data_IF_845454599941
#
_entry.id   IF_845454599941
#
_cell.length_a   1.000
_cell.length_b   1.000
_cell.length_c   1.000
_cell.angle_alpha   90.00
_cell.angle_beta   90.00
_cell.angle_gamma   90.00
#
_symmetry.space_group_name_H-M   'P 1'
#
loop_
_entity.id
_entity.type
_entity.pdbx_description
1 polymer ?
#
# COMPACT_ATOMS: atom_id res chain seq x y z
N UNK A 1 17.04 3.31 -1.11
CA UNK A 1 17.45 2.37 -2.19
C UNK A 1 17.16 1.73 -3.07
N UNK A 2 17.19 1.61 -4.76
CA UNK A 2 17.06 1.23 -5.97
C UNK A 2 17.26 -0.27 -6.20
N UNK A 3 16.35 -0.34 -6.86
CA UNK A 3 15.73 -1.70 -7.88
C UNK A 3 15.68 -1.29 -9.33
N UNK A 4 16.69 -2.11 -10.40
CA UNK A 4 15.69 -1.81 -11.97
C UNK A 4 15.77 -2.93 -12.67
N UNK A 5 14.86 -2.84 -13.28
CA UNK A 5 14.47 -3.69 -14.64
C UNK A 5 14.43 -3.22 -15.69
N UNK A 6 15.72 -3.77 -16.65
CA UNK A 6 16.10 -3.11 -18.15
C UNK A 6 15.24 -3.78 -18.75
N UNK A 7 14.25 -3.07 -20.09
CA UNK A 7 14.00 -3.74 -21.33
C UNK A 7 13.01 -4.76 -21.26
N UNK A 8 11.85 -4.07 -20.62
CA UNK A 8 10.62 -5.16 -20.00
C UNK A 8 9.65 -5.11 -21.21
N UNK A 9 9.19 -6.13 -21.40
CA UNK A 9 8.45 -6.43 -22.43
C UNK A 9 6.57 -5.86 -22.22
N UNK A 10 6.54 -4.53 -21.84
CA UNK A 10 5.19 -4.10 -21.52
C UNK A 10 5.48 -2.75 -22.01
N UNK A 11 4.41 -2.11 -22.29
CA UNK A 11 4.59 -0.28 -22.91
C UNK A 11 4.49 0.40 -21.39
N UNK A 12 4.95 1.21 -21.16
CA UNK A 12 5.84 2.23 -20.26
C UNK A 12 4.06 2.82 -19.57
N UNK A 13 3.27 3.44 -20.55
CA UNK A 13 1.89 3.26 -20.46
C UNK A 13 1.05 2.26 -19.08
N UNK A 14 1.18 1.41 -19.50
CA UNK A 14 0.30 -0.10 -18.93
C UNK A 14 1.09 -0.06 -17.83
N UNK A 15 2.27 0.36 -17.45
CA UNK A 15 2.82 -0.06 -16.41
C UNK A 15 3.28 1.29 -15.43
N UNK A 16 2.86 2.28 -15.88
CA UNK A 16 2.58 3.35 -15.21
C UNK A 16 1.22 3.61 -14.39
N UNK A 17 0.89 3.22 -15.15
CA UNK A 17 -0.81 2.83 -14.41
C UNK A 17 -1.13 1.94 -13.18
N UNK A 18 -0.44 1.01 -13.25
CA UNK A 18 0.01 0.15 -11.56
C UNK A 18 0.65 0.57 -11.05
N UNK A 19 1.80 1.23 -11.57
CA UNK A 19 2.68 1.72 -10.73
C UNK A 19 2.03 2.95 -9.37
N UNK A 20 1.24 3.93 -10.05
CA UNK A 20 0.39 4.87 -10.20
C UNK A 20 -0.04 4.49 -8.60
N UNK A 21 -0.20 3.35 -8.67
CA UNK A 21 -1.17 2.73 -7.44
C UNK A 21 -0.93 2.45 -6.41
N UNK A 22 0.18 1.81 -5.90
CA UNK A 22 1.40 1.68 -5.38
C UNK A 22 2.30 2.55 -4.48
N UNK A 23 2.17 3.70 -5.37
CA UNK A 23 3.35 5.03 -5.23
C UNK A 23 3.49 5.41 -3.41
N UNK A 24 3.89 5.52 -2.83
CA UNK A 24 3.48 6.01 -1.44
C UNK A 24 3.54 4.97 -0.45
N UNK A 25 3.01 3.65 -0.47
CA UNK A 25 2.50 2.60 0.05
C UNK A 25 3.39 2.10 0.68
N UNK A 26 3.58 1.53 1.82
CA UNK A 26 4.00 0.43 2.11
C UNK A 26 3.96 -0.92 1.49
N UNK A 27 6.15 -1.38 1.86
CA UNK A 27 6.04 -2.48 0.58
C UNK A 27 5.38 -3.17 0.81
N UNK A 28 4.42 -3.84 1.97
CA UNK A 28 3.85 -5.03 2.12
C UNK A 28 2.56 -4.66 2.04
N UNK A 29 1.87 -3.77 2.03
CA UNK A 29 0.73 -3.13 1.45
C UNK A 29 0.58 -3.23 -0.07
N UNK A 30 1.85 -2.76 -0.40
CA UNK A 30 1.75 -2.82 -1.91
C UNK A 30 1.90 -3.94 -2.80
N UNK A 31 2.43 -5.06 -1.74
CA UNK A 31 2.75 -6.84 -2.41
C UNK A 31 1.71 -7.12 -2.53
N UNK A 32 0.14 -7.15 -1.00
CA UNK A 32 -0.76 -7.40 -0.95
C UNK A 32 -1.83 -6.63 -2.35
N UNK A 33 -1.85 -5.51 -2.36
CA UNK A 33 -2.71 -5.26 -3.71
C UNK A 33 -1.89 -5.71 -4.98
N UNK A 34 -0.65 -5.60 -5.27
CA UNK A 34 -0.07 -6.07 -6.36
C UNK A 34 -0.95 -7.63 -6.77
N UNK A 35 -0.96 -8.46 -5.65
CA UNK A 35 -1.49 -9.89 -5.86
C UNK A 35 -2.99 -10.16 -6.16
N UNK A 36 -3.38 -8.88 -6.20
CA UNK A 36 -4.92 -8.46 -6.23
C UNK A 36 -5.36 -8.10 -7.91
N UNK A 37 -4.61 -7.54 -8.25
CA UNK A 37 -4.40 -6.59 -9.18
C UNK A 37 -4.12 -7.59 -10.87
N UNK A 38 -5.94 -7.65 -11.80
CA UNK A 38 -5.60 -8.61 -12.76
C UNK A 38 -4.52 -7.83 -14.10
N UNK A 39 -3.98 -6.82 -13.85
CA UNK A 39 -3.44 -6.72 -14.72
C UNK A 39 -1.65 -7.13 -14.80
N UNK A 40 -0.97 -7.90 -16.24
CA UNK A 40 0.30 -7.99 -16.66
C UNK A 40 1.04 -6.97 -15.94
N UNK A 41 1.20 -5.62 -15.32
CA UNK A 41 2.49 -4.96 -15.09
C UNK A 41 2.23 -5.28 -13.71
N UNK A 42 1.08 -5.61 -12.73
CA UNK A 42 1.49 -6.17 -11.81
C UNK A 42 2.49 -7.54 -11.48
N UNK A 43 2.07 -8.52 -11.92
CA UNK A 43 2.81 -9.64 -11.86
C UNK A 43 4.82 -9.27 -11.95
N UNK A 44 4.80 -7.97 -12.95
CA UNK A 44 6.18 -7.76 -13.34
C UNK A 44 6.47 -6.84 -12.08
N UNK A 45 5.78 -5.40 -11.75
CA UNK A 45 6.17 -4.70 -10.46
C UNK A 45 6.71 -5.79 -9.15
N UNK A 46 5.80 -6.61 -8.74
CA UNK A 46 5.81 -7.29 -7.61
C UNK A 46 7.07 -7.89 -7.50
N UNK A 47 7.28 -8.40 -8.49
CA UNK A 47 9.21 -9.08 -8.59
C UNK A 47 10.18 -7.71 -8.67
N UNK A 48 9.80 -6.68 -8.95
CA UNK A 48 10.91 -5.58 -9.09
C UNK A 48 10.87 -5.45 -7.41
N UNK A 49 9.69 -4.77 -6.60
CA UNK A 49 9.31 -4.92 -5.09
C UNK A 49 9.96 -5.27 -4.28
N UNK A 50 9.97 -6.76 -4.31
CA UNK A 50 10.40 -7.83 -3.46
C UNK A 50 12.11 -8.00 -3.72
N UNK A 51 12.31 -7.52 -4.87
CA UNK A 51 13.89 -7.15 -5.35
C UNK A 51 14.82 -6.01 -4.38
N UNK A 52 13.95 -5.19 -4.42
CA UNK A 52 13.92 -3.88 -4.11
C UNK A 52 14.13 -4.21 -2.36
N UNK A 53 13.22 -4.44 -1.46
CA UNK A 53 13.66 -5.35 -0.54
C UNK A 53 14.49 -6.06 0.32
N UNK A 54 14.60 -6.80 -0.65
CA UNK A 54 15.60 -7.63 -0.46
C UNK A 54 17.04 -6.85 -0.08
N UNK A 55 17.38 -6.27 -1.72
CA UNK A 55 18.74 -5.59 -1.67
C UNK A 55 18.89 -4.73 0.02
N UNK A 56 17.50 -4.02 0.25
CA UNK A 56 17.91 -3.35 1.36
C UNK A 56 17.66 -3.94 3.02
N UNK A 57 17.30 -5.34 2.72
CA UNK A 57 17.50 -6.41 4.38
C UNK A 57 19.29 -6.85 3.92
N UNK A 58 19.89 -7.03 2.36
CA UNK A 58 21.29 -7.61 2.80
C UNK A 58 22.36 -6.67 2.76
N UNK A 59 21.99 -5.35 2.48
CA UNK A 59 22.79 -4.19 2.40
C UNK A 59 23.00 -3.44 3.79
N UNK A 60 21.93 -3.02 4.21
CA UNK A 60 21.36 -2.18 5.00
C UNK A 60 20.81 -2.34 6.33
N UNK A 61 20.57 -4.01 6.28
CA UNK A 61 20.01 -4.51 7.35
C UNK A 61 19.15 -4.01 8.02
N UNK A 62 18.06 -4.19 7.30
CA UNK A 62 16.60 -2.93 7.18
C UNK A 62 15.31 -3.59 7.17
N UNK A 63 14.28 -3.59 7.93
CA UNK A 63 13.61 -4.72 8.27
C UNK A 63 12.45 -3.95 7.17
N UNK A 64 11.36 -5.29 6.65
CA UNK A 64 10.65 -4.99 5.40
C UNK A 64 9.40 -4.06 6.07
N UNK A 65 9.05 -3.90 7.13
CA UNK A 65 7.99 -3.55 7.91
C UNK A 65 8.15 -2.10 7.74
N UNK A 66 9.39 -1.62 7.72
CA UNK A 66 9.51 -0.16 8.13
C UNK A 66 9.89 0.58 6.36
N UNK A 67 10.03 -0.31 5.28
CA UNK A 67 10.17 0.50 4.10
C UNK A 67 8.95 0.21 2.89
N UNK A 68 9.26 1.51 2.97
CA UNK A 68 7.90 2.23 1.76
C UNK A 68 8.56 2.87 0.46
N UNK A 69 7.63 3.07 -0.64
CA UNK A 69 8.09 2.90 -1.41
C UNK A 69 8.13 4.43 -1.94
N UNK A 70 9.40 4.80 -1.94
CA UNK A 70 9.45 6.67 -2.19
C UNK A 70 8.84 6.96 -3.78
N UNK A 71 9.03 6.30 -4.83
CA UNK A 71 9.61 6.47 -6.20
C UNK A 71 9.44 5.43 -6.67
N UNK A 72 8.23 5.43 -7.89
CA UNK A 72 8.55 4.27 -9.21
C UNK A 72 8.68 5.30 -9.93
N UNK A 73 9.74 5.01 -10.91
CA UNK A 73 9.96 5.73 -12.10
C UNK A 73 9.75 4.32 -13.31
N UNK A 74 9.06 4.70 -14.52
CA UNK A 74 8.77 4.08 -15.75
C UNK A 74 9.36 4.65 -16.60
N UNK A 75 10.23 4.58 -17.47
CA UNK A 75 10.98 5.27 -18.74
C UNK A 75 10.39 4.27 -19.92
N UNK A 76 10.68 4.85 -21.14
CA UNK A 76 10.29 4.24 -22.05
C UNK A 76 11.06 3.58 -22.52
N UNK A 77 11.66 2.63 -22.94
CA UNK A 77 13.26 1.44 -23.33
C UNK A 77 13.49 1.55 -24.98
N UNK A 78 13.96 1.08 -25.36
CA UNK A 78 14.19 0.76 -26.81
C UNK A 78 12.76 -0.21 -27.26
N UNK A 79 12.19 0.20 -28.70
CA UNK A 79 11.09 0.30 -29.55
C UNK A 79 11.45 -0.23 -30.60
N UNK A 80 11.47 -1.34 -30.81
CA UNK A 80 11.33 -2.36 -32.06
C UNK A 80 10.33 -1.91 -33.03
N UNK A 81 10.73 -1.61 -34.13
CA UNK A 81 9.51 -1.39 -35.66
C UNK A 81 9.37 -2.67 -36.34
N UNK A 82 8.21 -3.06 -36.79
CA UNK A 82 8.04 -4.18 -37.59
C UNK A 82 7.05 -4.01 -38.84
N UNK A 83 6.99 -4.03 -39.85
CA UNK A 83 6.33 -3.56 -40.66
C UNK A 83 4.62 -4.50 -41.38
N UNK A 84 3.59 -3.66 -40.95
CA UNK A 84 2.55 -4.84 -41.41
C UNK A 84 2.24 -4.08 -42.49
N UNK A 85 1.53 -4.78 -43.16
CA UNK A 85 0.98 -4.98 -44.96
C UNK A 85 -0.14 -4.96 -44.77
N UNK A 86 -0.59 -3.86 -45.48
CA UNK A 86 -2.35 -2.97 -45.44
C UNK A 86 -2.99 -2.92 -46.95
N UNK A 87 -3.79 -2.42 -47.19
CA UNK A 87 -4.42 -2.37 -48.25
C UNK A 87 -3.83 -1.61 -49.65
N UNK A 88 -4.02 -1.63 -50.97
CA UNK A 88 -3.06 -0.62 -51.80
C UNK A 88 -1.74 -0.56 -51.60
N UNK A 89 -1.06 -1.63 -51.37
CA UNK A 89 0.55 -1.72 -51.15
C UNK A 89 1.21 -1.24 -50.20
N UNK A 90 0.61 -0.76 -49.23
CA UNK A 90 0.64 0.14 -48.00
C UNK A 90 1.45 -0.12 -46.99
N UNK A 91 2.61 -0.10 -46.26
CA UNK A 91 2.99 -0.53 -45.24
C UNK A 91 3.08 0.14 -44.49
N UNK A 92 2.60 -0.08 -42.69
CA UNK A 92 2.51 0.46 -41.64
C UNK A 92 3.33 -0.07 -40.82
N UNK A 93 4.01 0.48 -39.79
CA UNK A 93 5.09 -0.03 -38.95
C UNK A 93 4.19 0.00 -37.29
N UNK A 94 4.33 -1.61 -37.05
CA UNK A 94 4.09 -1.73 -35.80
C UNK A 94 4.94 -1.52 -34.57
N UNK A 95 5.26 -0.77 -33.40
CA UNK A 95 5.96 -0.64 -32.71
C UNK A 95 5.86 -1.10 -31.51
N UNK A 96 6.36 -2.40 -31.13
CA UNK A 96 6.74 -3.50 -30.15
C UNK A 96 7.44 -2.63 -28.94
N UNK A 97 7.05 -1.95 -28.30
CA UNK A 97 7.79 -0.97 -26.72
C UNK A 97 8.11 -1.55 -25.95
N UNK A 98 9.53 -1.25 -25.28
CA UNK A 98 9.68 -1.82 -24.11
C UNK A 98 9.77 -0.68 -22.71
N UNK A 99 9.81 -0.85 -21.36
CA UNK A 99 9.74 0.01 -20.23
C UNK A 99 11.21 -0.81 -19.78
N UNK A 100 11.94 0.37 -19.34
CA UNK A 100 12.35 0.45 -17.97
C UNK A 100 11.95 0.81 -16.54
N UNK A 101 12.09 0.10 -15.69
CA UNK A 101 11.41 0.40 -14.03
C UNK A 101 12.67 0.55 -13.38
N UNK A 102 12.39 1.58 -12.61
CA UNK A 102 13.21 1.58 -11.37
C UNK A 102 12.64 2.24 -9.97
N UNK A 103 12.82 0.83 -9.26
CA UNK A 103 12.26 1.35 -7.63
C UNK A 103 12.79 1.79 -6.97
N UNK A 104 12.14 2.86 -6.52
CA UNK A 104 13.57 3.64 -5.23
C UNK A 104 12.44 3.23 -3.51
N UNK A 105 13.24 2.19 -2.63
CA UNK A 105 12.53 2.26 -1.31
C UNK A 105 13.44 3.18 -0.53
N UNK A 106 12.59 3.11 0.48
CA UNK A 106 13.27 3.89 1.60
C UNK A 106 12.96 3.60 3.18
N UNK A 107 13.69 4.09 4.20
CA UNK A 107 12.66 3.94 5.29
C UNK A 107 11.74 4.84 5.21
N UNK A 108 10.62 4.54 6.01
CA UNK A 108 9.99 5.45 6.62
C UNK A 108 10.18 5.96 7.92
N UNK A 109 11.00 7.04 8.17
CA UNK A 109 11.08 7.39 9.82
C UNK A 109 9.89 7.49 10.20
N UNK A 110 9.17 6.92 11.53
CA UNK A 110 8.66 7.25 12.32
C UNK A 110 8.32 8.75 12.60
N UNK A 111 7.03 9.04 12.36
CA UNK A 111 6.58 10.86 12.85
C UNK A 111 6.88 10.89 13.75
N UNK A 112 8.07 11.81 14.45
CA UNK A 112 8.48 12.28 15.46
C UNK A 112 7.17 12.94 15.94
N UNK A 113 6.95 12.65 17.34
CA UNK A 113 5.58 12.77 18.31
C UNK A 113 4.98 14.08 18.09
N UNK A 114 4.14 14.08 17.51
CA UNK A 114 3.12 15.10 17.99
C UNK A 114 3.01 15.29 19.25
N UNK A 115 2.98 16.13 20.23
CA UNK A 115 3.29 16.25 21.45
C UNK A 115 1.83 15.73 22.06
N UNK A 116 2.70 15.25 23.44
CA UNK A 116 1.12 15.16 24.15
C UNK A 116 0.97 16.59 25.07
N UNK A 117 -0.10 17.53 24.92
CA UNK A 117 -0.76 18.27 25.97
C UNK A 117 -1.24 17.94 27.13
N UNK A 118 -0.66 17.35 28.70
CA UNK A 118 -1.66 17.19 29.51
C UNK A 118 -0.90 18.62 30.81
N UNK A 119 -2.31 18.95 30.80
CA UNK A 119 -2.58 20.03 32.08
C UNK A 119 -2.66 21.32 31.98
N UNK A 120 -3.76 21.84 32.12
CA UNK A 120 -4.44 23.22 33.56
C UNK A 120 -5.68 23.84 32.64
N UNK A 121 -6.78 23.82 32.84
CA UNK A 121 -7.24 23.97 34.97
C UNK A 121 -9.15 23.15 34.67
N UNK A 122 -8.94 22.83 35.78
CA UNK A 122 -9.79 23.15 36.85
C UNK A 122 -11.29 23.55 37.13
N UNK A 123 -12.11 23.17 37.56
CA UNK A 123 -13.54 23.10 37.83
C UNK A 123 -14.13 24.29 37.31
N UNK A 124 -15.57 24.23 36.98
CA UNK A 124 -16.54 24.84 38.74
C UNK A 124 -17.41 24.07 39.02
N UNK A 125 -18.01 23.77 40.15
CA UNK A 125 -19.20 22.89 40.68
C UNK A 125 -20.47 23.29 39.95
N UNK A 126 -21.53 22.04 39.43
CA UNK A 126 -22.63 22.28 40.06
C UNK A 126 -23.19 20.77 40.27
N UNK A 127 -23.54 20.78 41.74
CA UNK A 127 -24.57 19.59 42.34
C UNK A 127 -25.83 19.43 41.84
N UNK A 128 -26.29 17.82 41.78
CA UNK A 128 -27.42 17.57 41.92
C UNK A 128 -27.26 16.40 42.54
N UNK A 129 -27.76 15.84 43.81
CA UNK A 129 -27.45 14.84 44.54
C UNK A 129 -28.30 13.51 44.04
N UNK A 130 -27.60 12.33 44.56
CA UNK A 130 -28.90 11.00 44.40
C UNK A 130 -28.26 10.87 45.73
N UNK A 131 -29.15 10.02 47.00
CA UNK A 131 -28.77 9.23 47.99
C UNK A 131 -29.71 7.88 47.65
N UNK A 132 -28.75 6.94 48.05
CA UNK A 132 -29.18 5.30 48.61
C UNK A 132 -29.82 5.37 49.99
N UNK A 133 -30.86 5.12 50.07
CA UNK A 133 -31.35 3.61 51.05
C UNK A 133 -32.68 3.39 51.43
N UNK A 134 -33.10 1.48 50.90
CA UNK A 134 -34.00 0.84 51.76
C UNK A 134 -34.14 0.08 50.86
N UNK A 135 -33.84 -1.16 51.40
CA UNK A 135 -33.81 -2.43 51.68
C UNK A 135 -35.21 -3.15 52.23
N UNK A 136 -36.57 -4.08 51.77
CA UNK A 136 -36.22 -5.09 52.48
C UNK A 136 -37.79 -5.33 52.73
N UNK A 137 -39.04 -6.85 52.50
CA UNK A 137 -38.78 -7.51 51.75
C UNK A 137 -40.08 -8.04 51.36
N UNK A 138 -40.11 -9.34 50.32
CA UNK A 138 -41.46 -10.18 50.89
C UNK A 138 -41.23 -11.41 49.14
N UNK A 139 -41.13 -12.61 50.53
CA UNK A 139 -41.24 -13.69 50.20
C UNK A 139 -42.38 -14.58 50.56
N UNK A 140 -43.05 -15.03 49.84
CA UNK A 140 -44.19 -16.31 50.46
C UNK A 140 -44.56 -17.10 48.62
N UNK A 141 -43.95 -17.62 47.97
CA UNK A 141 -44.26 -19.59 48.69
C UNK A 141 -46.23 -20.21 48.33
N UNK A 142 -45.63 -20.74 47.34
CA UNK A 142 -46.49 -22.16 46.57
C UNK A 142 -47.75 -22.27 46.25
N UNK A 143 -48.57 -23.16 45.50
CA UNK A 143 -48.90 -24.61 45.35
C UNK A 143 -48.12 -25.50 44.50
N UNK A 144 -48.43 -26.29 44.00
CA UNK A 144 -48.17 -27.54 43.38
C UNK A 144 -49.55 -28.50 42.99
N UNK A 145 -49.85 -28.50 42.22
CA UNK A 145 -51.08 -29.70 41.51
C UNK A 145 -50.66 -29.82 39.99
N UNK A 146 -50.79 -31.03 39.66
CA UNK A 146 -51.59 -32.13 39.32
C UNK A 146 -50.63 -33.08 38.67
#
# INVERSE_FOLDING_TARGET
MKAILRNSSISSKKANLVAGLVRGAMVEDALAQLRFTPKKAAAILSKVIKSAAANAETNFKQKRERLYIKEIIVTEGRTNKRSMPRSRGRANPIKKRHAHITVHVDVKAAPKAKAEPKAKAAEPKAKVAAPKVETVPKKVSKPKQS
#
